data_IF_128404391965
#
_entry.id   IF_128404391965
#
_cell.length_a   1.000
_cell.length_b   1.000
_cell.length_c   1.000
_cell.angle_alpha   90.00
_cell.angle_beta   90.00
_cell.angle_gamma   90.00
#
_symmetry.space_group_name_H-M   'P 1'
#
loop_
_entity.id
_entity.type
_entity.pdbx_description
1 polymer ?
#
# COMPACT_ATOMS: atom_id res chain seq x y z
N UNK A 1 2.66 -35.73 -13.26
CA UNK A 1 2.49 -34.06 -13.27
C UNK A 1 3.76 -33.19 -12.88
N UNK A 2 4.31 -32.33 -13.41
CA UNK A 2 5.18 -31.45 -12.62
C UNK A 2 4.49 -30.62 -12.34
N UNK A 3 5.47 -29.88 -11.01
CA UNK A 3 4.97 -28.75 -10.49
C UNK A 3 4.11 -27.65 -11.43
N UNK A 4 3.44 -26.79 -10.76
CA UNK A 4 3.36 -25.23 -11.14
C UNK A 4 4.52 -24.37 -10.53
N UNK A 5 5.19 -23.83 -11.37
CA UNK A 5 6.28 -22.66 -11.20
C UNK A 5 5.88 -21.11 -11.05
N UNK A 6 6.07 -21.24 -9.13
CA UNK A 6 5.67 -19.51 -8.95
C UNK A 6 6.88 -18.85 -8.79
N UNK A 7 7.16 -17.42 -9.85
CA UNK A 7 8.05 -16.74 -9.76
C UNK A 7 7.49 -15.73 -8.98
N UNK A 8 8.98 -15.09 -7.56
CA UNK A 8 8.18 -14.43 -6.83
C UNK A 8 7.52 -14.73 -5.88
N UNK A 9 7.80 -14.32 -4.32
CA UNK A 9 7.66 -14.81 -2.80
C UNK A 9 6.75 -13.46 -2.51
N UNK A 10 6.38 -12.43 -3.44
CA UNK A 10 5.65 -10.91 -2.42
C UNK A 10 4.13 -11.67 -2.48
N UNK A 11 3.36 -10.94 -2.07
CA UNK A 11 1.72 -10.84 -2.02
C UNK A 11 1.05 -12.05 -2.47
N UNK A 12 1.21 -11.77 -4.15
CA UNK A 12 0.62 -12.32 -5.48
C UNK A 12 0.71 -13.71 -5.04
N UNK A 13 2.36 -14.08 -4.76
CA UNK A 13 2.80 -15.44 -5.44
C UNK A 13 2.63 -16.28 -3.87
N UNK A 14 2.58 -15.98 -3.16
CA UNK A 14 1.91 -16.41 -1.84
C UNK A 14 0.56 -16.55 -1.89
N UNK A 15 -0.47 -15.87 -2.68
CA UNK A 15 -1.54 -16.04 -2.43
C UNK A 15 -2.12 -17.34 -3.65
N UNK A 16 -1.26 -16.84 -4.61
CA UNK A 16 -1.15 -18.25 -5.63
C UNK A 16 -0.63 -19.44 -5.40
N UNK A 17 -0.05 -19.05 -4.30
CA UNK A 17 0.62 -20.88 -3.78
C UNK A 17 -0.42 -21.33 -2.86
N UNK A 18 -1.15 -20.24 -1.82
CA UNK A 18 -2.35 -21.04 -0.93
C UNK A 18 -3.49 -21.31 -1.42
N UNK A 19 -4.03 -20.50 -2.87
CA UNK A 19 -4.62 -21.12 -3.62
C UNK A 19 -4.26 -23.37 -4.09
N UNK A 20 -2.75 -22.92 -5.11
CA UNK A 20 -2.88 -24.08 -4.80
C UNK A 20 -2.54 -25.52 -4.15
N UNK A 21 -1.99 -25.06 -3.02
CA UNK A 21 -1.85 -25.70 -1.92
C UNK A 21 -3.11 -26.01 -1.03
N UNK A 22 -4.38 -25.17 -1.29
CA UNK A 22 -5.55 -25.43 -0.65
C UNK A 22 -5.96 -26.62 -1.94
N UNK A 23 -6.14 -26.53 -3.30
CA UNK A 23 -6.71 -27.26 -4.36
C UNK A 23 -5.67 -28.56 -4.75
N UNK A 24 -4.46 -28.69 -3.70
CA UNK A 24 -4.11 -29.68 -3.72
C UNK A 24 -3.26 -30.21 -4.71
N UNK A 25 -2.79 -29.00 -5.60
CA UNK A 25 -2.01 -29.40 -6.71
C UNK A 25 -0.38 -29.36 -6.61
N UNK A 26 0.54 -29.77 -6.94
CA UNK A 26 1.25 -29.55 -6.89
C UNK A 26 2.15 -27.98 -7.46
N UNK A 27 3.31 -27.54 -6.48
CA UNK A 27 3.70 -26.16 -6.72
C UNK A 27 4.98 -25.94 -6.47
N UNK A 28 5.80 -25.30 -6.79
CA UNK A 28 7.20 -24.81 -6.14
C UNK A 28 7.43 -22.81 -6.04
N UNK A 29 7.31 -22.68 -5.02
CA UNK A 29 7.51 -20.92 -5.17
C UNK A 29 8.65 -20.88 -5.49
N UNK A 30 9.15 -19.46 -6.11
CA UNK A 30 11.06 -19.35 -5.83
C UNK A 30 11.17 -17.39 -6.19
N UNK A 31 11.63 -17.20 -4.89
CA UNK A 31 11.77 -15.89 -4.50
C UNK A 31 13.11 -15.54 -4.19
N UNK A 32 13.38 -14.28 -4.81
CA UNK A 32 14.80 -13.77 -5.16
C UNK A 32 16.06 -13.69 -3.64
N UNK A 33 14.83 -12.77 -2.60
CA UNK A 33 15.29 -12.73 -1.41
C UNK A 33 15.56 -14.11 -0.63
N UNK A 34 16.06 -13.51 0.78
CA UNK A 34 16.30 -14.87 1.77
C UNK A 34 14.70 -14.61 2.36
N UNK A 35 13.63 -13.68 2.35
CA UNK A 35 12.50 -13.33 3.34
C UNK A 35 11.45 -13.72 2.07
N UNK A 36 10.33 -13.51 2.20
CA UNK A 36 8.92 -13.63 1.18
C UNK A 36 8.70 -12.31 1.67
N UNK A 37 7.24 -11.86 0.93
CA UNK A 37 6.45 -10.60 1.20
C UNK A 37 6.78 -9.73 0.13
N UNK A 38 8.13 -9.35 -0.47
CA UNK A 38 8.21 -8.65 -1.71
C UNK A 38 8.41 -7.34 -1.15
N UNK A 39 7.03 -5.99 -1.87
CA UNK A 39 6.73 -5.01 -1.23
C UNK A 39 6.22 -4.59 -0.01
N UNK A 40 5.47 -5.82 0.71
CA UNK A 40 5.02 -6.04 1.89
C UNK A 40 6.15 -7.01 3.03
N UNK A 41 7.27 -6.15 3.28
CA UNK A 41 7.70 -6.14 4.37
C UNK A 41 8.35 -5.48 5.07
N UNK A 42 9.33 -5.46 6.30
CA UNK A 42 9.63 -4.70 7.18
C UNK A 42 11.41 -4.96 7.28
N UNK A 43 11.93 -3.89 8.03
CA UNK A 43 12.90 -4.03 8.02
C UNK A 43 13.31 -4.03 9.90
N UNK A 44 14.19 -4.76 10.51
CA UNK A 44 14.45 -4.07 12.03
C UNK A 44 15.82 -3.69 11.86
N UNK A 45 16.21 -2.46 12.34
CA UNK A 45 17.29 -0.93 12.35
C UNK A 45 16.80 -0.55 13.67
N UNK A 46 17.97 -0.72 14.75
CA UNK A 46 18.73 -0.17 15.78
C UNK A 46 17.68 -0.43 16.84
N UNK A 47 16.73 -1.20 17.10
CA UNK A 47 15.85 -1.59 17.95
C UNK A 47 14.31 -1.27 17.51
N UNK A 48 14.26 -0.09 16.04
CA UNK A 48 12.57 0.02 15.54
C UNK A 48 12.52 -1.10 14.30
N UNK A 49 11.45 -1.33 14.09
CA UNK A 49 10.27 -1.70 12.83
C UNK A 49 10.30 -1.31 11.86
N UNK A 50 10.50 -0.87 10.28
CA UNK A 50 10.56 -0.44 9.68
C UNK A 50 10.01 -0.91 8.58
N UNK A 51 8.58 -0.41 8.18
CA UNK A 51 8.47 -0.87 6.67
C UNK A 51 8.47 -0.28 5.88
N UNK A 52 8.74 -1.53 4.54
CA UNK A 52 9.33 -0.99 3.11
C UNK A 52 8.28 0.10 2.46
N UNK A 53 8.52 1.39 3.52
CA UNK A 53 7.52 2.80 2.82
C UNK A 53 6.37 2.76 3.60
N UNK A 54 5.72 4.03 3.39
CA UNK A 54 4.07 3.78 4.57
C UNK A 54 3.24 2.66 4.27
N UNK A 55 2.80 1.78 4.64
CA UNK A 55 1.86 0.78 4.32
C UNK A 55 0.89 0.60 5.99
N UNK A 56 -0.22 0.63 4.97
CA UNK A 56 -1.55 0.24 6.18
C UNK A 56 -2.28 -0.86 5.82
N UNK A 57 -2.79 -1.96 6.83
CA UNK A 57 -3.61 -3.24 6.27
C UNK A 57 -5.15 -1.98 6.50
N UNK A 58 -5.85 -2.47 5.46
CA UNK A 58 -7.31 -2.11 5.01
C UNK A 58 -8.31 -3.29 5.46
N UNK A 59 -8.76 -3.20 6.29
CA UNK A 59 -9.06 -4.90 7.25
C UNK A 59 -10.23 -5.14 6.42
N UNK A 60 -10.93 -3.79 5.62
CA UNK A 60 -12.20 -4.17 4.25
C UNK A 60 -11.95 -5.09 3.56
N UNK A 61 -10.91 -5.01 2.97
CA UNK A 61 -10.68 -5.56 1.95
C UNK A 61 -11.07 -7.30 1.88
N UNK A 62 -12.07 -7.77 0.65
CA UNK A 62 -12.52 -8.85 0.41
C UNK A 62 -11.66 -9.94 1.41
N UNK A 63 -9.87 -9.74 0.13
CA UNK A 63 -8.55 -10.76 0.13
C UNK A 63 -8.45 -10.67 1.59
N UNK A 64 -8.22 -9.80 2.32
CA UNK A 64 -7.45 -9.92 3.04
C UNK A 64 -8.42 -10.63 4.53
N UNK A 65 -9.89 -10.48 4.42
CA UNK A 65 -10.55 -11.63 5.12
C UNK A 65 -10.68 -12.75 4.92
N UNK A 66 -10.54 -12.99 3.59
CA UNK A 66 -10.21 -14.36 3.17
C UNK A 66 -9.22 -14.93 3.55
N UNK A 67 -7.96 -14.69 3.41
CA UNK A 67 -6.30 -15.18 3.37
C UNK A 67 -5.96 -14.89 4.64
N UNK A 68 -6.23 -13.96 5.62
CA UNK A 68 -5.45 -13.74 6.74
C UNK A 68 -6.29 -14.12 7.90
N UNK A 69 -5.44 -14.41 9.01
CA UNK A 69 -6.03 -14.28 10.42
C UNK A 69 -5.86 -13.18 10.91
N UNK A 70 -6.45 -12.27 10.85
CA UNK A 70 -6.69 -10.77 12.06
C UNK A 70 -5.97 -10.75 13.33
N UNK A 71 -6.73 -11.83 14.07
CA UNK A 71 -6.31 -12.38 15.50
C UNK A 71 -4.71 -12.36 15.43
N UNK A 72 -4.34 -13.53 14.85
CA UNK A 72 -2.78 -13.72 14.68
C UNK A 72 -1.95 -12.59 14.63
N UNK A 73 -2.41 -11.98 13.57
CA UNK A 73 -1.52 -10.55 12.90
C UNK A 73 -1.51 -9.89 14.54
N UNK A 74 -2.50 -9.81 15.55
CA UNK A 74 -2.19 -9.01 16.51
C UNK A 74 -2.12 -7.33 16.38
N UNK A 75 -3.30 -6.90 15.55
CA UNK A 75 -3.40 -5.68 14.88
C UNK A 75 -3.62 -4.36 15.69
N UNK A 76 -2.73 -3.51 15.69
CA UNK A 76 -3.35 -1.88 15.96
C UNK A 76 -3.58 -1.13 15.25
N UNK A 77 -4.54 -0.63 15.33
CA UNK A 77 -5.77 0.47 14.47
C UNK A 77 -4.90 1.93 14.54
N UNK A 78 -4.96 2.00 13.85
CA UNK A 78 -5.57 3.91 13.32
C UNK A 78 -6.65 4.30 13.90
N UNK A 79 -6.83 5.75 14.45
CA UNK A 79 -8.07 6.16 14.76
C UNK A 79 -8.42 6.56 13.13
N UNK A 80 -9.88 6.11 13.12
CA UNK A 80 -10.34 6.80 11.92
C UNK A 80 -10.85 8.14 11.35
N UNK A 81 -9.66 8.34 11.03
CA UNK A 81 -9.79 10.24 10.52
C UNK A 81 -8.37 10.69 10.42
N UNK A 82 -7.99 11.87 10.06
CA UNK A 82 -7.14 12.34 9.72
C UNK A 82 -6.60 13.83 10.25
N UNK A 83 -5.42 14.39 10.54
CA UNK A 83 -5.32 15.47 11.10
C UNK A 83 -4.75 16.78 9.75
N UNK A 84 -5.47 17.38 9.59
CA UNK A 84 -5.34 18.74 8.33
C UNK A 84 -4.61 20.13 9.07
N UNK A 85 -3.37 20.11 9.09
CA UNK A 85 -2.88 21.30 10.11
C UNK A 85 -2.86 20.71 11.12
N UNK A 86 -3.68 22.10 12.23
CA UNK A 86 -4.28 21.74 13.23
C UNK A 86 -5.58 21.26 14.05
N UNK A 87 -6.52 20.84 12.64
CA UNK A 87 -7.72 20.58 12.80
C UNK A 87 -7.76 19.02 12.43
N UNK A 88 -8.85 18.22 13.49
CA UNK A 88 -8.87 16.85 13.41
C UNK A 88 -10.45 16.81 12.58
N UNK A 89 -10.07 15.80 11.37
CA UNK A 89 -11.39 15.37 11.04
C UNK A 89 -11.56 13.68 10.83
N UNK A 90 -12.68 13.43 11.15
CA UNK A 90 -12.97 12.40 11.39
C UNK A 90 -13.66 11.61 10.42
N UNK A 91 -13.86 10.11 10.42
CA UNK A 91 -14.89 9.57 9.38
C UNK A 91 -16.24 9.87 10.01
N UNK A 92 -17.33 10.24 8.94
CA UNK A 92 -18.06 10.91 9.50
C UNK A 92 -19.32 9.50 10.06
N UNK A 93 -19.40 8.16 9.15
CA UNK A 93 -20.20 7.40 9.14
C UNK A 93 -19.96 6.91 10.99
N UNK A 94 -18.65 7.47 11.49
CA UNK A 94 -18.35 6.81 13.31
C UNK A 94 -18.88 8.05 14.23
N UNK A 95 -18.62 9.12 13.24
CA UNK A 95 -18.66 10.44 14.40
C UNK A 95 -19.26 11.31 13.97
N UNK A 96 -20.70 11.40 13.00
CA UNK A 96 -21.77 12.50 12.74
C UNK A 96 -21.79 13.03 12.90
N UNK A 97 -21.52 13.46 14.78
CA UNK A 97 -21.68 14.93 14.99
C UNK A 97 -20.47 15.43 14.96
N UNK A 98 -19.25 15.10 15.05
CA UNK A 98 -17.89 16.16 14.49
C UNK A 98 -18.20 16.69 12.82
N UNK A 99 -18.90 16.04 12.02
CA UNK A 99 -19.81 16.80 11.41
C UNK A 99 -19.97 18.20 10.89
N UNK A 100 -20.59 18.36 12.23
CA UNK A 100 -21.26 19.81 12.81
C UNK A 100 -20.24 20.91 13.33
N UNK A 101 -19.18 20.13 13.80
CA UNK A 101 -18.33 20.90 15.02
C UNK A 101 -16.69 21.35 14.56
N UNK A 102 -16.59 20.57 13.13
CA UNK A 102 -15.07 20.88 12.09
C UNK A 102 -15.78 21.73 11.71
N UNK A 103 -14.60 22.95 11.94
CA UNK A 103 -14.21 24.08 10.87
C UNK A 103 -13.68 23.79 9.24
N UNK A 104 -13.85 22.41 9.53
CA UNK A 104 -13.19 22.05 7.68
C UNK A 104 -14.40 22.40 6.95
N UNK A 105 -15.40 21.94 7.31
CA UNK A 105 -16.71 21.71 6.69
C UNK A 105 -17.57 22.76 6.48
N UNK A 106 -18.47 22.58 5.03
CA UNK A 106 -19.08 24.23 4.96
C UNK A 106 -20.73 23.12 4.70
N UNK A 107 -21.73 23.63 4.91
CA UNK A 107 -23.02 22.86 4.72
C UNK A 107 -22.96 22.15 2.63
N UNK A 108 -21.89 23.22 1.93
CA UNK A 108 -21.83 22.36 0.82
C UNK A 108 -21.25 20.99 0.82
N UNK A 109 -19.97 21.03 1.32
CA UNK A 109 -19.24 19.89 1.63
C UNK A 109 -20.10 18.76 2.19
N UNK A 110 -21.03 18.67 3.15
CA UNK A 110 -22.28 18.31 3.90
C UNK A 110 -22.83 17.54 3.04
N UNK A 111 -23.12 18.35 2.16
CA UNK A 111 -24.62 17.93 0.97
C UNK A 111 -23.75 17.03 -0.21
N UNK A 112 -22.39 17.58 -0.97
CA UNK A 112 -21.67 16.96 -1.50
C UNK A 112 -21.27 15.37 -1.21
N UNK A 113 -20.90 14.97 0.22
CA UNK A 113 -20.35 13.90 1.01
C UNK A 113 -21.65 13.49 1.00
N UNK A 114 -22.62 13.55 1.29
CA UNK A 114 -24.38 13.28 1.09
C UNK A 114 -24.38 11.78 -0.02
N UNK A 115 -24.51 13.01 -1.24
CA UNK A 115 -23.89 12.22 -2.09
C UNK A 115 -23.61 11.34 -2.65
N UNK A 116 -22.46 11.64 -1.94
CA UNK A 116 -21.30 10.60 -2.64
C UNK A 116 -21.53 9.00 -1.92
N UNK A 117 -22.09 9.71 -0.70
CA UNK A 117 -22.74 7.88 0.33
C UNK A 117 -23.93 7.46 -0.05
N UNK A 118 -24.68 8.61 -0.55
CA UNK A 118 -25.98 7.59 -1.52
C UNK A 118 -25.75 7.20 -2.64
N UNK A 119 -24.52 7.66 -3.17
CA UNK A 119 -23.61 6.50 -4.35
C UNK A 119 -23.05 5.51 -4.11
N UNK A 120 -22.56 5.66 -2.89
CA UNK A 120 -21.63 4.13 -2.41
C UNK A 120 -22.77 3.34 -2.12
N UNK A 121 -23.96 3.06 -1.41
CA UNK A 121 -24.91 2.49 -1.19
C UNK A 121 -25.32 1.67 -2.68
N UNK A 122 -25.17 2.55 -3.61
CA UNK A 122 -25.48 1.29 -4.73
C UNK A 122 -24.15 0.91 -5.25
N UNK A 123 -24.32 -0.29 -6.42
CA UNK A 123 -22.67 -0.65 -6.33
C UNK A 123 -22.20 0.06 -7.35
N UNK A 124 -20.78 0.24 -6.96
CA UNK A 124 -19.48 0.63 -7.15
C UNK A 124 -19.63 0.47 -8.77
N UNK A 125 -19.45 1.86 -9.46
CA UNK A 125 -19.02 1.34 -10.75
C UNK A 125 -18.18 0.38 -11.41
N UNK A 126 -18.02 -0.88 -11.87
CA UNK A 126 -17.19 -1.40 -12.46
C UNK A 126 -15.74 -0.03 -13.26
N UNK A 127 -14.63 -0.24 -13.37
CA UNK A 127 -13.23 -0.15 -13.38
C UNK A 127 -14.15 0.39 -14.89
N UNK A 128 -15.08 -0.66 -15.67
CA UNK A 128 -15.20 -0.78 -17.13
C UNK A 128 -16.10 0.39 -17.52
N UNK A 129 -15.06 1.78 -18.20
CA UNK A 129 -16.37 2.38 -19.20
C UNK A 129 -16.89 3.60 -18.75
N UNK A 130 -16.03 4.13 -17.56
CA UNK A 130 -16.22 5.59 -17.22
C UNK A 130 -14.88 6.32 -17.04
N UNK A 131 -14.56 6.98 -18.24
CA UNK A 131 -13.17 7.41 -19.07
C UNK A 131 -13.25 8.79 -17.53
N UNK A 132 -13.79 9.22 -16.47
CA UNK A 132 -13.74 10.37 -15.55
C UNK A 132 -12.61 9.95 -15.07
N UNK A 133 -11.48 10.88 -15.03
CA UNK A 133 -10.57 10.88 -13.81
C UNK A 133 -10.99 11.45 -12.44
N UNK A 134 -10.31 10.85 -11.42
CA UNK A 134 -11.08 11.55 -9.80
C UNK A 134 -10.81 13.05 -9.91
N UNK A 135 -9.84 13.29 -10.33
CA UNK A 135 -9.79 15.05 -10.39
C UNK A 135 -10.64 15.44 -11.01
N UNK A 136 -11.25 14.94 -12.25
CA UNK A 136 -12.74 15.73 -12.79
C UNK A 136 -13.56 15.43 -11.83
N UNK A 137 -13.97 13.40 -11.22
CA UNK A 137 -14.90 14.01 -10.38
C UNK A 137 -15.03 14.98 -9.07
N UNK A 138 -14.05 14.94 -8.83
CA UNK A 138 -13.77 15.70 -7.59
C UNK A 138 -13.90 17.42 -7.80
N UNK A 139 -13.78 17.67 -8.76
CA UNK A 139 -13.98 18.90 -9.34
C UNK A 139 -15.70 18.83 -9.36
N UNK A 140 -16.54 18.11 -9.90
CA UNK A 140 -17.70 17.95 -10.68
C UNK A 140 -18.80 18.23 -9.05
N UNK A 141 -18.22 17.76 -7.82
CA UNK A 141 -18.68 18.29 -6.65
C UNK A 141 -18.99 19.19 -6.12
N UNK A 142 -19.80 20.18 -5.49
CA UNK A 142 -19.82 21.46 -4.61
C UNK A 142 -18.58 21.89 -3.95
N UNK A 143 -17.94 21.17 -3.43
CA UNK A 143 -16.77 21.31 -2.30
C UNK A 143 -16.03 22.49 -1.96
N UNK A 144 -16.07 23.00 -0.96
CA UNK A 144 -15.28 24.29 -0.49
C UNK A 144 -14.09 24.02 -1.26
N UNK A 145 -13.43 24.76 -1.22
CA UNK A 145 -11.56 25.04 -1.78
C UNK A 145 -10.92 24.59 -0.84
N UNK A 146 -11.12 24.57 0.42
CA UNK A 146 -10.66 24.52 1.69
C UNK A 146 -10.77 23.04 1.75
N UNK A 147 -11.87 22.05 1.86
CA UNK A 147 -12.11 21.02 2.21
C UNK A 147 -11.61 19.91 0.61
N UNK A 148 -11.40 20.71 -0.27
CA UNK A 148 -11.13 20.02 -1.38
C UNK A 148 -9.61 19.99 -1.42
N UNK A 149 -8.60 21.04 -1.02
CA UNK A 149 -7.14 21.44 -1.27
C UNK A 149 -6.66 21.13 -0.46
N UNK A 150 -7.03 20.60 1.06
CA UNK A 150 -6.54 20.65 2.11
C UNK A 150 -6.90 19.60 2.94
N UNK A 151 -7.80 18.89 2.46
CA UNK A 151 -7.78 17.36 3.03
C UNK A 151 -8.16 16.13 1.96
N UNK A 152 -9.49 16.66 0.98
CA UNK A 152 -9.87 15.92 -0.38
C UNK A 152 -8.63 15.59 -1.10
N UNK A 153 -8.30 16.49 -1.69
CA UNK A 153 -7.12 16.16 -2.83
C UNK A 153 -5.72 15.51 -1.92
N UNK A 154 -4.92 15.89 -1.22
CA UNK A 154 -3.86 15.65 -0.44
C UNK A 154 -4.24 14.29 0.09
N UNK A 155 -5.20 13.37 0.10
CA UNK A 155 -5.74 12.47 1.19
C UNK A 155 -5.21 11.22 0.03
N UNK A 156 -6.04 11.57 -1.35
CA UNK A 156 -6.16 10.64 -2.47
C UNK A 156 -4.63 10.62 -3.02
N UNK A 157 -4.07 12.39 -3.07
CA UNK A 157 -2.71 12.22 -3.63
C UNK A 157 -2.11 11.11 -3.21
N UNK A 158 -1.73 10.83 -1.57
CA UNK A 158 -1.44 9.72 -1.15
C UNK A 158 -2.10 8.42 -1.46
N UNK A 159 -3.26 8.20 -1.29
CA UNK A 159 -3.53 7.23 -2.08
C UNK A 159 -3.13 6.10 -3.03
N UNK A 160 -2.98 7.38 -4.00
CA UNK A 160 -2.84 6.93 -5.59
C UNK A 160 -1.50 7.11 -5.80
N UNK A 161 -0.83 8.13 -5.05
CA UNK A 161 0.87 8.31 -5.13
C UNK A 161 0.77 9.11 -6.38
N UNK A 162 0.05 9.98 -6.43
CA UNK A 162 -0.05 10.89 -7.71
C UNK A 162 -0.74 12.65 -7.49
N UNK A 163 0.39 13.27 -7.87
CA UNK A 163 0.10 15.06 -7.30
C UNK A 163 -1.22 15.77 -8.33
N UNK A 164 -1.50 14.73 -9.23
CA UNK A 164 -2.71 14.68 -10.30
C UNK A 164 -3.11 13.67 -10.35
N UNK A 165 -4.73 13.68 -9.72
CA UNK A 165 -5.60 12.65 -9.50
C UNK A 165 -6.07 11.98 -10.90
N UNK A 166 -5.37 11.68 -11.63
CA UNK A 166 -5.42 11.25 -13.26
C UNK A 166 -6.52 9.52 -12.82
N UNK A 167 -6.12 8.98 -11.70
CA UNK A 167 -6.85 7.41 -12.04
C UNK A 167 -8.33 7.58 -11.76
N UNK A 168 -8.43 6.57 -12.43
CA UNK A 168 -9.89 6.53 -12.72
C UNK A 168 -11.46 6.48 -11.56
N UNK A 169 -12.09 7.37 -11.64
CA UNK A 169 -13.28 7.77 -10.26
C UNK A 169 -13.84 6.88 -9.90
N UNK A 170 -13.63 5.06 -10.67
CA UNK A 170 -13.97 3.86 -9.47
C UNK A 170 -13.47 3.65 -8.59
N UNK A 171 -12.01 4.10 -8.63
CA UNK A 171 -11.16 3.35 -7.48
C UNK A 171 -11.16 4.27 -6.79
N UNK A 172 -11.36 5.94 -6.80
CA UNK A 172 -11.98 6.87 -5.47
C UNK A 172 -12.99 6.49 -4.74
N UNK A 173 -14.10 5.40 -5.45
CA UNK A 173 -15.51 4.96 -4.88
C UNK A 173 -14.99 4.15 -4.20
N UNK A 174 -14.04 3.07 -4.85
CA UNK A 174 -13.73 2.05 -3.77
C UNK A 174 -12.90 2.14 -2.80
N UNK A 175 -12.00 3.26 -2.97
CA UNK A 175 -11.20 3.37 -1.63
C UNK A 175 -11.53 4.23 -0.29
N UNK A 176 -12.72 5.22 -0.93
CA UNK A 176 -13.01 5.53 -0.16
C UNK A 176 -14.63 4.66 0.49
N UNK A 177 -15.02 3.91 0.02
CA UNK A 177 -15.85 2.95 0.60
C UNK A 177 -14.94 1.80 1.38
N UNK A 178 -14.25 1.32 1.38
CA UNK A 178 -12.70 0.88 2.11
C UNK A 178 -12.87 1.87 3.62
N UNK A 179 -12.09 3.06 3.41
CA UNK A 179 -11.57 3.67 4.51
C UNK A 179 -13.45 4.25 5.41
N UNK A 180 -14.53 4.42 4.36
CA UNK A 180 -15.71 4.34 5.78
C UNK A 180 -16.15 3.56 6.82
N UNK A 181 -15.80 1.62 5.37
CA UNK A 181 -16.48 1.13 6.41
C UNK A 181 -15.12 -0.37 6.66
N UNK A 182 -14.05 0.20 6.69
CA UNK A 182 -13.41 -0.60 7.17
C UNK A 182 -12.23 0.23 8.43
N UNK A 183 -10.84 -0.80 8.88
CA UNK A 183 -9.89 -0.26 9.73
C UNK A 183 -8.84 -0.02 9.38
N UNK A 184 -7.70 1.31 9.24
CA UNK A 184 -6.62 0.50 8.83
C UNK A 184 -6.06 0.47 9.91
N UNK A 185 -5.05 -0.53 9.84
CA UNK A 185 -4.38 -0.94 10.84
C UNK A 185 -3.10 -1.58 10.48
N UNK A 186 -1.68 -1.70 11.32
CA UNK A 186 -0.16 -1.96 11.25
C UNK A 186 0.07 -3.74 12.51
N UNK A 187 0.17 -4.70 11.70
CA UNK A 187 0.59 -5.70 12.32
C UNK A 187 1.70 -5.41 13.79
N UNK A 188 1.44 -6.04 14.94
CA UNK A 188 1.97 -6.02 16.04
C UNK A 188 3.92 -5.89 15.92
N UNK A 189 4.20 -6.50 14.60
CA UNK A 189 5.48 -7.14 15.01
C UNK A 189 5.89 -6.51 12.99
N UNK A 190 5.05 -5.63 12.65
CA UNK A 190 4.70 -4.41 11.11
C UNK A 190 4.27 -5.36 10.15
N UNK A 191 4.45 -5.16 8.86
CA UNK A 191 3.89 -5.79 7.91
C UNK A 191 4.50 -6.78 7.38
N UNK A 192 5.63 -7.26 7.73
CA UNK A 192 6.70 -8.56 7.49
C UNK A 192 5.71 -9.54 8.08
N UNK A 193 5.13 -9.32 9.46
CA UNK A 193 4.07 -10.67 9.48
C UNK A 193 2.93 -11.08 8.54
N UNK A 194 2.35 -10.44 8.46
CA UNK A 194 1.78 -10.73 6.91
C UNK A 194 1.96 -11.70 6.18
N UNK A 195 2.99 -11.78 5.37
CA UNK A 195 3.73 -12.44 4.92
C UNK A 195 4.10 -13.98 5.11
N UNK A 196 4.90 -13.40 6.64
CA UNK A 196 5.10 -14.66 7.70
C UNK A 196 3.97 -15.54 7.84
N UNK A 197 2.92 -14.89 8.21
CA UNK A 197 1.37 -15.32 8.36
C UNK A 197 1.12 -16.57 7.04
N UNK A 198 1.44 -15.78 5.94
CA UNK A 198 1.44 -16.52 4.84
C UNK A 198 1.91 -17.99 4.42
N UNK A 199 3.06 -17.71 4.59
CA UNK A 199 4.59 -18.27 4.54
C UNK A 199 4.26 -19.55 5.35
N UNK A 200 4.07 -19.30 6.68
CA UNK A 200 3.82 -20.59 7.85
C UNK A 200 2.84 -21.49 7.47
N UNK A 201 1.86 -21.26 6.95
CA UNK A 201 0.80 -22.25 5.97
C UNK A 201 1.45 -23.14 5.07
N UNK A 202 2.28 -22.61 4.22
CA UNK A 202 2.70 -23.53 3.11
C UNK A 202 3.88 -24.60 3.27
N UNK A 203 3.93 -25.64 2.89
CA UNK A 203 4.91 -26.13 3.03
C UNK A 203 6.21 -26.24 2.93
N UNK A 204 7.36 -25.73 3.81
CA UNK A 204 8.64 -25.56 3.77
C UNK A 204 9.77 -25.86 2.77
N UNK A 205 9.41 -27.50 2.17
CA UNK A 205 10.20 -27.92 0.55
C UNK A 205 9.53 -27.15 -0.39
N UNK A 206 8.66 -26.32 -0.35
CA UNK A 206 8.15 -26.10 -1.94
C UNK A 206 8.66 -24.19 -1.93
N UNK A 207 9.18 -23.97 -0.85
CA UNK A 207 9.74 -22.18 -0.99
C UNK A 207 10.75 -22.23 -1.22
N UNK A 208 11.35 -21.89 -2.38
CA UNK A 208 12.70 -21.82 -2.82
C UNK A 208 13.43 -20.22 -2.58
N UNK A 209 13.93 -20.01 -1.33
CA UNK A 209 14.53 -19.01 -1.17
C UNK A 209 16.15 -18.42 -1.59
N UNK A 210 16.59 -17.12 -1.88
CA UNK A 210 17.69 -16.89 -2.74
C UNK A 210 17.64 -17.62 -4.14
N UNK A 211 16.62 -17.90 -4.87
CA UNK A 211 16.09 -17.95 -6.52
C UNK A 211 15.97 -17.46 -7.30
N UNK A 212 17.26 -16.11 -7.72
CA UNK A 212 16.72 -15.42 -8.98
C UNK A 212 16.89 -15.99 -10.02
N UNK A 213 15.33 -15.58 -10.55
CA UNK A 213 14.96 -16.43 -12.22
C UNK A 213 15.18 -14.96 -13.10
N UNK A 214 16.01 -15.57 -13.99
CA UNK A 214 16.51 -14.45 -15.36
C UNK A 214 15.62 -15.23 -16.05
N UNK A 215 15.24 -16.42 -16.67
CA UNK A 215 14.14 -16.09 -17.89
C UNK A 215 13.44 -16.97 -17.27
N UNK A 216 12.59 -16.99 -18.16
CA UNK A 216 10.95 -18.24 -18.29
C UNK A 216 10.23 -18.42 -19.63
N UNK A 217 9.39 -19.50 -19.54
CA UNK A 217 8.52 -20.08 -20.70
C UNK A 217 7.89 -20.17 -19.98
N UNK A 218 5.88 -20.51 -21.20
CA UNK A 218 4.96 -21.48 -20.56
C UNK A 218 5.18 -22.49 -19.67
N UNK A 219 6.51 -23.08 -19.71
CA UNK A 219 6.31 -24.74 -18.71
C UNK A 219 7.75 -24.80 -18.16
N UNK A 220 8.72 -23.55 -18.08
CA UNK A 220 10.27 -23.33 -17.48
C UNK A 220 9.92 -22.20 -16.82
N UNK A 221 11.49 -22.33 -15.87
CA UNK A 221 11.78 -21.12 -15.47
C UNK A 221 13.25 -21.52 -15.70
N UNK A 222 14.29 -20.45 -15.68
CA UNK A 222 15.95 -20.29 -15.72
C UNK A 222 16.23 -19.73 -14.52
N UNK A 223 17.03 -20.32 -13.31
CA UNK A 223 17.79 -19.60 -12.72
C UNK A 223 19.22 -19.14 -12.90
N UNK A 224 19.61 -17.91 -12.52
CA UNK A 224 20.46 -16.98 -12.12
C UNK A 224 21.86 -18.55 -12.66
N UNK A 225 22.48 -18.79 -11.68
CA UNK A 225 22.94 -20.36 -11.93
C UNK A 225 22.83 -21.31 -13.50
N UNK A 226 22.31 -20.98 -13.93
CA UNK A 226 21.77 -21.21 -15.32
C UNK A 226 21.30 -22.48 -15.37
N UNK A 227 20.39 -22.98 -14.14
CA UNK A 227 20.11 -24.09 -13.93
C UNK A 227 18.33 -24.25 -14.90
N UNK A 228 17.76 -25.10 -15.67
CA UNK A 228 16.34 -25.14 -15.49
C UNK A 228 15.28 -25.98 -15.23
N UNK A 229 14.29 -25.05 -14.87
CA UNK A 229 13.73 -26.22 -13.98
C UNK A 229 12.30 -26.18 -15.14
N UNK A 230 11.59 -27.27 -15.00
CA UNK A 230 10.35 -27.62 -15.88
C UNK A 230 9.15 -27.77 -15.21
N UNK A 231 8.56 -27.57 -15.58
CA UNK A 231 6.77 -27.12 -15.05
C UNK A 231 5.91 -27.69 -15.49
N UNK A 232 4.59 -27.81 -15.43
CA UNK A 232 3.16 -27.89 -16.09
C UNK A 232 2.87 -26.48 -16.80
N UNK A 233 2.82 -25.43 -15.43
CA UNK A 233 2.87 -23.84 -15.66
C UNK A 233 4.24 -23.24 -14.81
N UNK A 234 3.85 -21.78 -16.09
CA UNK A 234 4.20 -20.70 -14.83
C UNK A 234 3.11 -19.84 -14.34
N UNK A 235 2.88 -19.55 -13.05
CA UNK A 235 2.77 -18.12 -12.50
C UNK A 235 3.84 -17.12 -11.99
N UNK A 236 3.67 -16.04 -12.77
CA UNK A 236 4.64 -15.11 -12.96
C UNK A 236 3.85 -13.75 -11.75
N UNK A 237 4.56 -13.76 -10.77
CA UNK A 237 4.03 -12.72 -9.67
C UNK A 237 5.02 -12.26 -8.79
N UNK A 238 5.61 -11.11 -10.08
CA UNK A 238 6.67 -10.30 -9.20
C UNK A 238 6.18 -9.55 -9.59
N UNK A 239 6.74 -8.15 -9.18
CA UNK A 239 6.51 -6.76 -9.79
C UNK A 239 6.53 -6.63 -11.13
N UNK A 240 6.19 -5.19 -11.51
CA UNK A 240 5.89 -5.26 -12.99
C UNK A 240 7.05 -4.69 -13.53
N UNK A 241 8.25 -4.33 -12.73
CA UNK A 241 9.72 -4.05 -13.66
C UNK A 241 10.11 -5.36 -14.14
N UNK A 242 9.98 -6.19 -12.89
CA UNK A 242 10.52 -7.42 -13.18
C UNK A 242 9.85 -8.56 -14.58
N UNK A 243 8.66 -8.39 -13.97
CA UNK A 243 7.67 -8.86 -15.45
C UNK A 243 7.82 -8.58 -16.58
N UNK A 244 7.80 -7.19 -16.82
CA UNK A 244 8.40 -6.33 -17.49
C UNK A 244 9.76 -7.04 -18.79
N UNK A 245 10.45 -7.22 -17.93
CA UNK A 245 12.19 -7.71 -17.91
C UNK A 245 12.57 -9.32 -18.39
N UNK A 246 11.96 -9.92 -17.61
CA UNK A 246 11.47 -11.74 -17.99
C UNK A 246 10.34 -11.65 -19.12
N UNK A 247 9.54 -11.02 -19.63
CA UNK A 247 8.87 -11.04 -20.56
C UNK A 247 9.32 -10.03 -22.15
N UNK A 248 10.50 -9.94 -21.52
CA UNK A 248 11.63 -9.10 -22.92
C UNK A 248 10.49 -7.36 -23.53
N UNK A 249 9.45 -7.19 -22.22
CA UNK A 249 8.92 -6.10 -23.13
C UNK A 249 9.24 -4.45 -22.09
N UNK A 250 9.48 -3.23 -22.80
CA UNK A 250 9.30 -2.13 -22.15
C UNK A 250 8.35 -2.05 -20.43
N UNK A 251 9.36 -1.12 -19.84
CA UNK A 251 8.91 -1.13 -18.24
C UNK A 251 7.73 -0.15 -18.75
N UNK A 252 6.65 -0.51 -18.33
CA UNK A 252 5.35 0.52 -18.38
C UNK A 252 5.76 1.48 -17.31
N UNK A 253 5.14 2.65 -17.21
CA UNK A 253 5.12 3.71 -16.52
C UNK A 253 4.51 3.38 -14.99
N UNK A 254 4.70 3.98 -14.11
CA UNK A 254 4.76 3.75 -12.84
C UNK A 254 4.89 4.73 -11.69
N UNK A 255 4.13 5.24 -10.69
CA UNK A 255 4.36 5.69 -9.83
C UNK A 255 4.76 5.41 -8.36
N UNK A 256 5.46 6.05 -7.85
CA UNK A 256 6.45 6.27 -6.60
C UNK A 256 6.40 6.75 -5.49
N UNK A 257 6.91 6.86 -4.68
CA UNK A 257 7.06 7.71 -3.36
C UNK A 257 8.70 7.35 -3.01
N UNK A 258 8.72 7.98 -2.10
CA UNK A 258 9.95 8.46 -0.99
C UNK A 258 9.18 8.55 0.42
N UNK A 259 9.97 7.03 1.18
CA UNK A 259 9.65 7.31 2.71
C UNK A 259 10.67 7.26 3.08
N UNK A 260 10.91 8.50 4.40
CA UNK A 260 11.48 8.65 5.57
C UNK A 260 11.24 7.99 7.04
N UNK A 261 12.34 7.54 7.24
CA UNK A 261 11.74 7.20 9.39
C UNK A 261 12.78 7.94 9.92
N UNK A 262 12.27 8.36 11.03
CA UNK A 262 12.78 9.59 12.00
C UNK A 262 12.33 9.08 13.25
N UNK A 263 12.93 9.00 14.37
CA UNK A 263 13.06 8.89 15.46
C UNK A 263 13.38 10.10 16.72
N UNK A 264 12.66 10.39 17.49
CA UNK A 264 12.38 11.45 18.54
C UNK A 264 12.16 10.89 20.04
N UNK A 265 12.13 11.89 20.96
CA UNK A 265 11.98 11.07 22.13
C UNK A 265 10.47 10.99 22.20
N UNK A 266 9.82 10.00 22.93
CA UNK A 266 8.50 9.56 22.83
C UNK A 266 7.57 11.01 23.77
N UNK A 267 6.45 11.59 23.66
CA UNK A 267 5.87 12.60 24.29
C UNK A 267 4.31 11.47 24.73
N UNK A 268 4.07 12.12 25.15
CA UNK A 268 2.46 11.74 25.80
C UNK A 268 1.36 11.45 24.41
N UNK A 269 0.92 10.11 24.94
CA UNK A 269 0.07 9.43 23.55
C UNK A 269 -0.83 10.29 23.02
N UNK A 270 -0.79 10.67 21.61
CA UNK A 270 -1.66 11.37 20.95
C UNK A 270 -2.43 10.48 19.85
N UNK A 271 -3.60 10.53 19.55
CA UNK A 271 -3.82 9.88 18.59
C UNK A 271 -3.52 9.65 17.51
N UNK A 272 -3.47 8.64 17.29
CA UNK A 272 -2.78 7.50 15.97
C UNK A 272 -3.41 8.14 14.51
N UNK A 273 -3.24 8.82 13.88
CA UNK A 273 -3.52 9.65 12.81
C UNK A 273 -2.59 10.04 11.69
N UNK A 274 -3.20 9.71 10.49
CA UNK A 274 -2.75 10.38 9.52
C UNK A 274 -2.48 11.91 9.79
N UNK A 275 -1.66 12.37 9.58
CA UNK A 275 -1.16 13.43 9.22
C UNK A 275 -1.07 14.42 7.83
N UNK A 276 -2.18 15.05 6.99
CA UNK A 276 -1.97 15.58 6.43
C UNK A 276 -0.88 16.95 5.99
N UNK A 277 -0.60 16.59 5.00
CA UNK A 277 0.41 18.19 4.80
C UNK A 277 0.28 18.67 3.47
N UNK A 278 0.69 17.93 2.27
CA UNK A 278 0.64 18.78 1.33
C UNK A 278 1.57 19.96 1.10
N UNK A 279 2.48 19.88 1.41
CA UNK A 279 3.75 20.59 0.88
C UNK A 279 4.61 19.84 -0.02
N UNK A 280 5.36 20.64 -0.83
CA UNK A 280 6.26 20.10 -1.75
C UNK A 280 7.49 19.04 -1.74
N UNK A 281 7.60 18.86 0.00
CA UNK A 281 8.89 17.70 -0.02
C UNK A 281 8.13 16.84 0.67
N UNK A 282 6.60 17.19 1.46
CA UNK A 282 5.83 16.16 2.32
C UNK A 282 4.72 16.28 2.20
N UNK A 283 4.13 15.20 1.70
CA UNK A 283 2.76 15.03 1.53
C UNK A 283 1.65 14.80 2.78
N UNK A 284 2.29 13.51 3.53
CA UNK A 284 1.69 13.30 4.65
C UNK A 284 2.84 12.69 6.14
N UNK A 285 2.43 12.61 6.50
CA UNK A 285 3.58 12.08 7.67
C UNK A 285 2.64 11.14 9.39
N UNK A 286 3.11 10.44 10.02
CA UNK A 286 2.53 10.03 10.77
C UNK A 286 3.41 9.52 11.79
N UNK A 287 2.83 9.18 13.32
CA UNK A 287 3.62 9.07 14.31
C UNK A 287 3.28 7.71 14.38
N UNK A 288 4.09 6.66 14.15
CA UNK A 288 3.45 4.86 14.24
C UNK A 288 3.61 4.37 15.77
N UNK A 289 4.39 4.93 16.12
CA UNK A 289 4.40 4.77 17.89
C UNK A 289 3.25 5.27 18.85
N UNK A 290 2.40 6.29 17.91
CA UNK A 290 1.04 6.32 18.63
C UNK A 290 -0.05 5.31 18.34
N UNK A 291 0.08 4.32 17.04
CA UNK A 291 -0.45 3.06 16.73
C UNK A 291 -0.59 1.99 17.01
N UNK A 292 1.52 1.84 17.39
CA UNK A 292 1.77 0.78 17.81
C UNK A 292 3.22 0.92 18.47
N UNK A 293 3.26 1.15 19.68
CA UNK A 293 4.12 1.46 20.60
C UNK A 293 5.40 0.61 20.44
N UNK A 294 4.75 -1.00 19.99
CA UNK A 294 6.08 -2.27 19.58
C UNK A 294 6.81 -1.49 18.76
N UNK A 295 6.64 -0.43 17.45
CA UNK A 295 7.61 -0.43 16.37
C UNK A 295 9.09 0.11 16.79
N UNK A 296 8.95 0.95 18.18
CA UNK A 296 10.18 1.08 18.62
C UNK A 296 10.54 1.05 19.69
N UNK A 297 12.01 0.95 20.64
CA UNK A 297 12.64 0.79 21.91
C UNK A 297 11.86 1.97 22.29
N UNK A 298 11.80 1.74 23.98
CA UNK A 298 11.29 2.48 25.05
C UNK A 298 11.59 3.85 25.49
N UNK A 299 10.68 4.53 25.09
CA UNK A 299 11.03 6.12 25.24
C UNK A 299 11.51 6.76 24.19
N UNK A 300 11.24 5.94 23.04
CA UNK A 300 11.33 6.28 21.70
C UNK A 300 9.61 6.79 20.63
N UNK A 301 9.65 7.51 19.85
CA UNK A 301 8.78 7.89 18.94
C UNK A 301 9.54 7.53 17.80
N UNK A 302 8.22 7.10 16.73
CA UNK A 302 8.45 6.53 15.35
C UNK A 302 7.94 7.27 14.43
N UNK A 303 8.51 8.19 13.49
CA UNK A 303 7.87 9.02 12.99
C UNK A 303 7.79 8.40 11.16
N UNK A 304 7.13 8.40 10.17
CA UNK A 304 7.25 8.16 9.06
C UNK A 304 6.39 8.84 8.08
N UNK A 305 7.47 9.55 6.94
CA UNK A 305 6.85 10.76 6.26
C UNK A 305 7.65 10.57 4.90
N UNK A 306 6.18 10.91 4.26
CA UNK A 306 6.09 10.86 3.11
C UNK A 306 6.18 11.73 2.04
N UNK A 307 7.17 11.32 1.04
CA UNK A 307 6.76 12.35 -0.40
C UNK A 307 6.77 11.51 -1.48
N UNK A 308 5.58 12.67 -2.43
CA UNK A 308 5.82 12.02 -3.70
C UNK A 308 7.12 12.52 -4.59
N UNK A 309 7.92 13.44 -4.33
CA UNK A 309 8.98 13.61 -5.39
C UNK A 309 10.55 13.43 -4.69
N UNK A 310 11.19 13.26 -5.53
CA UNK A 310 12.35 13.06 -5.20
C UNK A 310 13.03 13.74 -4.30
N UNK A 311 12.88 13.75 -2.69
CA UNK A 311 12.62 15.01 -2.18
C UNK A 311 14.43 14.43 -1.21
N UNK A 312 15.06 15.32 -1.28
CA UNK A 312 16.23 14.67 0.24
C UNK A 312 15.51 14.41 1.45
N UNK A 313 16.32 13.98 2.19
CA UNK A 313 16.29 13.43 3.84
C UNK A 313 15.65 14.64 4.91
N UNK A 314 17.06 15.27 4.06
CA UNK A 314 17.37 16.90 5.04
C UNK A 314 15.93 17.63 4.56
N UNK A 315 15.23 17.85 3.22
CA UNK A 315 14.49 19.02 2.78
C UNK A 315 12.89 18.17 3.33
N UNK A 316 12.57 16.99 3.67
CA UNK A 316 11.62 16.49 4.24
C UNK A 316 11.83 16.51 5.89
N UNK A 317 12.97 16.40 6.25
CA UNK A 317 13.08 16.61 7.44
C UNK A 317 12.89 18.18 8.07
N UNK A 318 13.19 19.25 6.86
CA UNK A 318 13.00 20.43 7.22
C UNK A 318 11.49 20.77 7.37
N UNK A 319 10.88 20.15 6.40
CA UNK A 319 9.30 20.62 6.64
C UNK A 319 8.44 20.10 7.92
N UNK A 320 9.00 18.37 8.17
CA UNK A 320 8.36 17.58 9.29
C UNK A 320 8.37 18.64 10.44
N UNK A 321 9.87 19.11 10.81
CA UNK A 321 10.18 19.99 11.80
C UNK A 321 9.15 21.06 12.57
N UNK A 322 8.60 21.95 11.49
CA UNK A 322 7.82 22.73 11.09
C UNK A 322 6.16 22.34 12.02
N UNK A 323 5.88 21.17 11.48
CA UNK A 323 5.06 20.40 12.29
C UNK A 323 5.00 19.73 13.74
N UNK A 324 6.52 19.74 13.90
CA UNK A 324 6.82 18.79 15.55
C UNK A 324 7.74 19.97 16.75
N UNK A 325 7.40 20.94 16.91
CA UNK A 325 8.29 22.08 17.11
C UNK A 325 8.47 21.32 18.31
N UNK A 326 9.67 21.88 18.85
CA UNK A 326 10.67 21.47 20.14
C UNK A 326 11.15 19.83 19.76
N UNK A 327 10.54 19.12 18.99
CA UNK A 327 11.30 17.46 18.92
C UNK A 327 13.11 17.77 18.34
N UNK A 328 13.45 16.64 18.24
CA UNK A 328 14.53 16.56 18.10
C UNK A 328 14.72 15.37 16.98
N UNK A 329 14.45 15.83 15.94
CA UNK A 329 14.57 14.65 15.09
C UNK A 329 15.67 13.78 14.71
N UNK A 330 16.18 12.35 14.78
CA UNK A 330 16.85 11.77 14.07
C UNK A 330 16.85 10.88 13.01
N UNK A 331 17.04 10.65 12.22
CA UNK A 331 16.81 10.26 10.59
C UNK A 331 17.24 8.61 11.02
N UNK A 332 16.90 7.85 10.75
CA UNK A 332 17.21 6.32 11.04
C UNK A 332 16.96 5.68 9.29
N UNK A 333 16.30 5.66 8.66
CA UNK A 333 16.27 5.47 6.92
C UNK A 333 15.65 5.81 6.32
N UNK A 334 15.68 5.78 4.79
CA UNK A 334 14.62 5.88 3.76
C UNK A 334 14.27 4.85 2.53
N UNK A 335 13.35 4.88 2.27
CA UNK A 335 13.11 3.80 1.39
C UNK A 335 12.76 4.74 -0.10
N UNK A 336 13.20 4.48 -1.19
CA UNK A 336 12.78 4.87 -1.97
C UNK A 336 12.35 4.03 -2.83
N UNK A 337 11.23 4.30 -3.60
CA UNK A 337 9.99 3.47 -3.94
C UNK A 337 9.32 3.85 -5.60
N UNK A 338 10.53 3.69 -6.62
CA UNK A 338 9.82 4.33 -8.05
C UNK A 338 8.74 3.36 -8.69
N UNK A 339 8.08 2.14 -8.01
CA UNK A 339 7.59 0.90 -8.19
C UNK A 339 6.89 0.40 -7.80
N UNK A 340 5.94 1.65 -6.62
CA UNK A 340 5.17 1.10 -5.71
C UNK A 340 3.59 1.33 -6.25
N UNK A 341 2.99 1.76 -7.46
CA UNK A 341 1.71 1.47 -8.11
C UNK A 341 1.86 1.50 -9.43
N UNK A 342 0.77 1.46 -10.31
CA UNK A 342 1.10 1.46 -11.75
C UNK A 342 -0.53 2.59 -12.27
N UNK A 343 -0.13 2.90 -13.68
CA UNK A 343 -1.00 3.63 -14.25
C UNK A 343 -1.89 2.03 -14.85
N UNK A 344 -3.65 2.18 -14.37
CA UNK A 344 -4.37 1.70 -15.02
C UNK A 344 -4.26 1.15 -16.58
N UNK A 345 -4.47 2.15 -17.46
CA UNK A 345 -4.12 2.02 -18.77
C UNK A 345 -2.92 1.19 -19.54
N UNK A 346 -2.09 1.46 -18.59
CA UNK A 346 -0.62 0.07 -19.45
C UNK A 346 -1.11 -0.81 -19.07
N UNK A 347 -1.98 -1.45 -18.97
CA UNK A 347 -1.78 -3.17 -18.29
C UNK A 347 -1.94 -4.51 -19.40
N UNK A 348 -2.06 -3.75 -20.85
CA UNK A 348 -2.41 -4.11 -22.40
C UNK A 348 -1.34 -5.18 -22.41
N UNK A 349 -0.27 -4.22 -22.66
CA UNK A 349 1.33 -4.40 -23.10
C UNK A 349 1.55 -5.67 -22.19
N UNK A 350 1.76 -5.79 -20.91
CA UNK A 350 2.06 -6.87 -20.40
C UNK A 350 1.24 -8.13 -20.45
N UNK A 351 0.15 -8.11 -20.66
CA UNK A 351 -0.94 -9.20 -20.52
C UNK A 351 -0.89 -9.64 -22.26
N UNK A 352 -0.82 -9.07 -23.68
CA UNK A 352 -0.33 -9.69 -24.47
C UNK A 352 0.91 -10.21 -24.25
N UNK A 353 1.89 -9.79 -23.54
CA UNK A 353 3.70 -10.24 -24.27
C UNK A 353 3.60 -11.96 -23.14
N UNK A 354 2.48 -11.97 -22.03
CA UNK A 354 2.65 -13.43 -21.39
C UNK A 354 2.33 -14.41 -21.82
N UNK A 355 2.03 -14.38 -22.79
CA UNK A 355 1.46 -15.54 -24.06
C UNK A 355 1.98 -16.92 -23.57
N UNK A 356 0.80 -17.87 -21.93
CA UNK A 356 0.74 -19.33 -21.88
C UNK A 356 1.53 -19.20 -20.39
N UNK A 357 2.06 -17.58 -20.31
CA UNK A 357 2.06 -17.96 -18.78
C UNK A 357 0.99 -17.12 -18.04
N UNK A 358 0.91 -17.25 -16.97
CA UNK A 358 -0.43 -17.31 -15.87
C UNK A 358 0.18 -15.47 -15.28
N UNK A 359 0.09 -14.66 -15.28
CA UNK A 359 -0.06 -13.66 -14.66
C UNK A 359 -0.60 -13.21 -13.21
N UNK A 360 0.17 -12.93 -12.54
CA UNK A 360 -0.30 -12.48 -10.51
C UNK A 360 0.11 -11.27 -10.27
N UNK A 361 -0.30 -10.11 -10.11
CA UNK A 361 0.30 -9.29 -9.60
C UNK A 361 -1.13 -8.07 -9.21
N UNK A 362 -0.69 -6.83 -8.53
CA UNK A 362 -1.83 -5.75 -9.05
C UNK A 362 -1.67 -4.61 -10.31
N UNK A 363 -0.81 -4.79 -10.94
CA UNK A 363 -0.44 -4.83 -12.57
C UNK A 363 -2.05 -5.41 -13.43
N UNK A 364 -2.69 -6.22 -12.83
CA UNK A 364 -3.65 -6.55 -13.68
C UNK A 364 -5.36 -6.19 -13.56
N UNK A 365 -5.21 -5.26 -12.36
CA UNK A 365 -6.49 -4.48 -12.26
C UNK A 365 -6.46 -3.35 -12.22
#
# INVERSE_FOLDING_TARGET
MKPILIVGGGMAGLQAASILHTKRMDFILFEKQAYLGGRVSSIVKDGFILDRGFQVLQTSYPEVQRSLDLAELNLHFFESGAMVKDQLFFNPLRRPFDLFSSDMLTFKDVFSLAKIWVRLQGNVPALDGNKQTTQELINSYAFSDRFKNEFLVPFFQGVFLQETLTQPASLFFYYLQQFLYGNAAIPAEGMQAIANQMGSRLPVDKLKLNQEIVAISPTSITLKSGEVIEGDAVILAVDLPVAATLLGINIPKTLGSKTCYFSAKSTANQPGLLRLVGEEHLLHFTCLTDVNPGLAPKGKALYSATSLKNSSEEEIKAVLEKYLPGQKLTFLHSFELPHSLQLVEENEAIKNAAAGIVLAGDYLE
#
